data_IF_283262434903
#
_entry.id   IF_283262434903
#
_cell.length_a   1.000
_cell.length_b   1.000
_cell.length_c   1.000
_cell.angle_alpha   90.00
_cell.angle_beta   90.00
_cell.angle_gamma   90.00
#
_symmetry.space_group_name_H-M   'P 1'
#
loop_
_entity.id
_entity.type
_entity.pdbx_description
1 polymer ?
#
# COMPACT_ATOMS: atom_id res chain seq x y z
N UNK A 1 7.51 4.48 -26.23
CA UNK A 1 8.00 3.19 -26.24
C UNK A 1 7.19 2.29 -25.07
N UNK A 2 7.25 0.93 -25.45
CA UNK A 2 6.10 0.06 -24.96
C UNK A 2 5.15 -0.14 -23.47
N UNK A 3 4.21 -0.10 -23.92
CA UNK A 3 2.90 -0.77 -23.32
C UNK A 3 3.36 -1.73 -21.95
N UNK A 4 3.17 -1.82 -21.15
CA UNK A 4 2.76 -2.98 -19.93
C UNK A 4 1.51 -3.32 -19.29
N UNK A 5 1.04 -3.68 -19.82
CA UNK A 5 -0.53 -4.30 -18.94
C UNK A 5 -0.20 -6.21 -18.97
N UNK A 6 -1.14 -6.29 -17.61
CA UNK A 6 -1.26 -6.00 -16.21
C UNK A 6 -0.28 -7.61 -15.74
N UNK A 7 0.60 -7.83 -14.47
CA UNK A 7 0.40 -9.19 -14.17
C UNK A 7 -0.42 -8.87 -12.25
N UNK A 8 -0.90 -9.58 -12.53
CA UNK A 8 -1.63 -9.73 -11.72
C UNK A 8 -1.07 -9.75 -10.57
N UNK A 9 -1.87 -9.52 -8.91
CA UNK A 9 -1.54 -8.91 -7.49
C UNK A 9 -0.63 -10.35 -7.44
N UNK A 10 0.89 -10.28 -7.55
CA UNK A 10 0.77 -11.84 -6.74
C UNK A 10 1.42 -11.07 -5.33
N UNK A 11 0.70 -11.91 -4.49
CA UNK A 11 0.86 -11.80 -3.08
C UNK A 11 2.07 -12.77 -2.64
N UNK A 12 2.70 -13.65 -3.57
CA UNK A 12 3.49 -14.59 -3.28
C UNK A 12 4.89 -13.80 -3.99
N UNK A 13 5.26 -12.78 -4.07
CA UNK A 13 6.38 -12.03 -4.36
C UNK A 13 6.75 -10.95 -3.13
N UNK A 14 6.24 -11.38 -2.04
CA UNK A 14 6.26 -10.25 -0.87
C UNK A 14 7.59 -11.33 -0.19
N UNK A 15 8.69 -11.29 -0.05
CA UNK A 15 10.16 -11.72 0.76
C UNK A 15 9.90 -11.61 2.03
N UNK A 16 8.91 -11.05 2.24
CA UNK A 16 8.57 -10.53 3.91
C UNK A 16 7.55 -10.76 4.78
N UNK A 17 6.92 -11.61 3.87
CA UNK A 17 5.41 -12.03 4.53
C UNK A 17 4.95 -13.11 5.29
N UNK A 18 6.76 -13.89 5.40
CA UNK A 18 6.53 -14.94 6.34
C UNK A 18 7.01 -13.95 7.99
N UNK A 19 7.52 -13.15 7.76
CA UNK A 19 7.82 -12.22 8.81
C UNK A 19 6.92 -11.29 9.44
N UNK A 20 6.05 -10.89 8.79
CA UNK A 20 4.36 -9.88 8.96
C UNK A 20 3.75 -11.22 9.50
N UNK A 21 3.64 -12.28 8.85
CA UNK A 21 2.32 -13.16 9.38
C UNK A 21 2.86 -13.72 10.80
N UNK A 22 3.56 -13.55 11.63
CA UNK A 22 4.16 -13.77 12.71
C UNK A 22 3.95 -12.75 13.53
N UNK A 23 3.35 -11.84 13.41
CA UNK A 23 3.16 -10.55 14.20
C UNK A 23 1.47 -10.18 14.10
N UNK A 24 0.70 -10.85 12.77
CA UNK A 24 -0.48 -10.46 12.97
C UNK A 24 -1.16 -12.05 12.65
N UNK A 25 -2.52 -11.97 13.62
CA UNK A 25 -3.02 -13.02 13.45
C UNK A 25 -3.85 -13.12 11.77
N UNK A 26 -3.91 -11.56 11.45
CA UNK A 26 -4.88 -11.83 9.76
C UNK A 26 -2.96 -10.69 8.70
N UNK A 27 -2.58 -11.81 8.51
CA UNK A 27 -1.53 -11.11 7.52
C UNK A 27 -2.00 -9.65 6.63
N UNK A 28 -1.56 -8.91 6.90
CA UNK A 28 -2.10 -7.49 5.50
C UNK A 28 -0.41 -7.26 4.72
N UNK A 29 -0.41 -6.92 3.60
CA UNK A 29 0.75 -6.72 2.52
C UNK A 29 1.61 -5.95 3.30
N UNK A 30 2.66 -6.12 3.20
CA UNK A 30 3.77 -5.60 3.73
C UNK A 30 4.75 -3.91 3.27
N UNK A 31 4.64 -3.02 4.02
CA UNK A 31 5.23 -1.41 3.31
C UNK A 31 5.59 -1.78 2.10
N UNK A 32 6.18 -2.32 1.34
CA UNK A 32 7.30 -2.03 0.27
C UNK A 32 6.34 -2.70 -0.66
N UNK A 33 5.11 -3.37 -0.50
CA UNK A 33 4.32 -4.00 -1.29
C UNK A 33 2.67 -2.53 -1.45
N UNK A 34 2.76 -2.15 -0.78
CA UNK A 34 1.56 -0.98 -0.52
C UNK A 34 2.43 0.30 -1.12
N UNK A 35 3.91 0.33 -0.73
CA UNK A 35 4.34 1.66 -1.93
C UNK A 35 4.05 1.52 -3.41
N UNK A 36 4.94 0.27 -3.65
CA UNK A 36 5.20 -0.31 -5.02
C UNK A 36 3.63 -0.36 -5.64
N UNK A 37 2.29 -0.57 -5.11
CA UNK A 37 1.24 -0.33 -5.48
C UNK A 37 0.60 1.04 -5.80
N UNK A 38 1.07 1.52 -5.01
CA UNK A 38 0.86 2.61 -5.12
C UNK A 38 1.47 3.88 -6.07
N UNK A 39 3.19 3.44 -5.86
CA UNK A 39 3.87 3.89 -7.45
C UNK A 39 3.59 3.50 -8.33
N UNK A 40 3.19 2.08 -8.48
CA UNK A 40 2.87 1.39 -9.87
C UNK A 40 1.19 2.09 -10.75
N UNK A 41 0.22 2.76 -9.51
CA UNK A 41 -0.61 3.36 -9.84
C UNK A 41 -0.68 4.75 -10.42
N UNK A 42 0.45 5.36 -9.76
CA UNK A 42 1.05 7.15 -10.11
C UNK A 42 -0.21 7.81 -9.88
N UNK A 43 -1.15 7.58 -8.87
CA UNK A 43 -2.19 8.72 -8.66
C UNK A 43 -2.23 8.36 -7.46
N UNK A 44 -3.12 9.38 -6.44
CA UNK A 44 -3.58 9.69 -5.30
C UNK A 44 -4.68 7.88 -5.23
N UNK A 45 -4.35 7.24 -4.04
CA UNK A 45 -5.41 6.11 -4.20
C UNK A 45 -6.01 6.13 -2.57
N UNK A 46 -7.88 6.26 -2.50
CA UNK A 46 -8.13 6.08 -1.38
C UNK A 46 -8.23 4.83 -0.70
N UNK A 47 -8.62 5.04 0.72
CA UNK A 47 -8.45 3.75 1.46
C UNK A 47 -9.18 2.62 0.84
N UNK A 48 -10.08 2.90 0.45
CA UNK A 48 -11.12 2.04 0.12
C UNK A 48 -10.57 1.42 -1.50
N UNK A 49 -10.06 2.46 -2.42
CA UNK A 49 -9.33 1.52 -3.52
C UNK A 49 -8.15 0.79 -3.12
N UNK A 50 -7.33 1.47 -2.32
CA UNK A 50 -5.94 0.65 -1.71
C UNK A 50 -6.26 -0.78 -1.00
N UNK A 51 -7.30 -0.73 -0.20
CA UNK A 51 -7.69 -2.10 0.16
C UNK A 51 -8.84 -3.52 -1.00
N UNK A 52 -9.46 -2.26 -1.98
CA UNK A 52 -9.86 -3.04 -3.14
C UNK A 52 -8.76 -3.81 -4.05
N UNK A 53 -7.47 -3.20 -4.03
CA UNK A 53 -6.17 -3.14 -5.03
C UNK A 53 -5.73 -4.29 -4.38
N UNK A 54 -5.34 -4.27 -2.71
CA UNK A 54 -4.80 -5.17 -1.88
C UNK A 54 -5.37 -6.76 -1.71
N UNK A 55 -7.00 -6.41 -2.45
CA UNK A 55 -8.41 -7.63 -1.99
C UNK A 55 -8.03 -7.86 -0.52
N UNK A 56 -8.50 -6.42 0.28
CA UNK A 56 -8.80 -6.87 1.46
C UNK A 56 -10.05 -6.47 1.60
N UNK A 57 -10.95 -7.29 2.25
CA UNK A 57 -12.17 -7.47 2.89
C UNK A 57 -12.83 -7.02 3.95
N UNK A 58 -11.89 -7.96 4.80
CA UNK A 58 -12.29 -7.98 6.34
C UNK A 58 -12.11 -7.17 6.77
N UNK A 59 -12.98 -6.56 8.05
CA UNK A 59 -12.77 -5.73 8.91
C UNK A 59 -11.13 -5.35 9.52
N UNK A 60 -11.16 -6.32 10.41
CA UNK A 60 -9.82 -6.84 11.20
C UNK A 60 -8.58 -6.20 9.78
N UNK A 61 -8.48 -6.80 8.99
CA UNK A 61 -7.63 -6.04 7.60
C UNK A 61 -7.95 -4.77 7.35
N UNK A 62 -8.56 -4.46 7.40
CA UNK A 62 -9.10 -2.66 6.88
C UNK A 62 -8.54 -2.37 7.82
N UNK A 63 -8.66 -2.53 9.22
CA UNK A 63 -8.09 -1.80 10.72
C UNK A 63 -6.69 -1.86 10.31
N UNK A 64 -6.02 -3.01 10.60
CA UNK A 64 -4.62 -3.50 10.15
C UNK A 64 -4.02 -2.12 9.01
N UNK A 65 -4.53 -2.31 8.00
CA UNK A 65 -4.22 -1.47 6.90
C UNK A 65 -4.43 -0.21 7.48
N UNK A 66 -5.18 0.60 8.01
CA UNK A 66 -5.43 1.97 8.25
C UNK A 66 -4.37 2.38 9.25
N UNK A 67 -3.85 1.34 9.88
CA UNK A 67 -3.25 1.35 11.34
C UNK A 67 -1.75 1.69 10.61
N UNK A 68 -1.70 0.84 9.48
CA UNK A 68 -0.10 0.70 8.64
C UNK A 68 0.24 2.02 7.56
N UNK A 69 -1.01 1.98 7.16
CA UNK A 69 -0.80 3.76 6.38
C UNK A 69 -0.88 4.66 7.20
N UNK A 70 -1.40 4.94 8.57
CA UNK A 70 -1.14 6.23 9.09
C UNK A 70 0.51 6.13 9.51
N UNK A 71 1.28 4.90 10.04
CA UNK A 71 2.15 4.82 10.77
C UNK A 71 3.21 4.80 9.11
N UNK A 72 2.77 4.52 8.63
CA UNK A 72 3.94 5.27 7.34
C UNK A 72 3.43 6.30 6.85
N UNK A 73 2.35 7.18 6.77
CA UNK A 73 2.24 8.62 7.15
C UNK A 73 2.93 9.46 7.84
N UNK A 74 3.48 9.09 9.28
CA UNK A 74 4.22 9.55 10.16
C UNK A 74 5.32 9.42 9.91
N UNK A 75 5.68 8.26 9.25
CA UNK A 75 7.06 8.21 8.65
C UNK A 75 7.94 8.69 7.35
N UNK A 76 6.72 9.52 6.78
CA UNK A 76 6.95 10.46 6.18
C UNK A 76 7.02 10.19 4.47
N UNK A 77 6.61 8.49 4.33
CA UNK A 77 6.32 7.80 3.12
C UNK A 77 5.16 7.94 2.56
N UNK A 78 4.28 8.12 2.85
CA UNK A 78 2.89 8.43 2.55
C UNK A 78 2.58 9.68 2.54
N UNK A 79 1.40 10.66 2.03
CA UNK A 79 1.12 11.63 2.08
C UNK A 79 -0.24 11.21 1.60
N UNK A 80 -1.43 12.10 2.85
CA UNK A 80 -2.64 12.11 2.11
C UNK A 80 -3.18 13.77 1.67
N UNK A 81 -3.58 13.51 0.75
CA UNK A 81 -4.13 14.30 0.08
C UNK A 81 -5.41 15.43 0.82
N UNK A 82 -5.70 16.36 0.39
CA UNK A 82 -7.08 17.12 0.63
C UNK A 82 -8.15 16.20 0.35
N UNK A 83 -8.70 15.08 -0.11
CA UNK A 83 -9.44 14.69 -0.85
C UNK A 83 -9.30 13.13 -0.11
N UNK A 84 -8.25 12.82 0.80
CA UNK A 84 -8.49 11.76 1.79
C UNK A 84 -8.33 10.39 0.94
N UNK A 85 -7.20 11.04 -0.66
CA UNK A 85 -6.30 10.20 -1.07
C UNK A 85 -5.00 9.99 -0.71
N UNK A 86 -4.36 9.18 -0.66
CA UNK A 86 -2.88 8.82 -0.30
C UNK A 86 -2.36 8.10 -1.24
N UNK A 87 -1.24 9.18 -1.59
CA UNK A 87 0.29 9.08 -2.13
C UNK A 87 1.18 8.69 -1.76
N UNK A 88 2.28 7.92 -2.57
CA UNK A 88 3.70 8.11 -2.01
C UNK A 88 4.93 9.31 -1.85
N UNK A 89 5.58 9.74 -1.10
CA UNK A 89 6.29 10.99 -1.09
C UNK A 89 7.46 10.21 -1.75
N UNK A 90 7.30 11.14 -3.22
CA UNK A 90 8.55 10.97 -3.66
C UNK A 90 9.70 12.34 -3.28
N UNK A 91 10.53 11.37 -3.14
CA UNK A 91 11.67 12.17 -2.31
C UNK A 91 12.45 13.32 -3.77
N UNK A 92 12.37 12.76 -5.06
CA UNK A 92 12.51 13.35 -5.83
C UNK A 92 12.18 15.18 -6.05
N UNK A 93 11.04 14.65 -5.78
CA UNK A 93 10.09 16.46 -6.23
C UNK A 93 10.02 17.31 -5.47
N UNK A 94 11.32 17.16 -4.40
CA UNK A 94 11.52 17.90 -3.26
C UNK A 94 12.64 18.86 -3.45
N UNK A 95 11.96 19.85 -4.65
CA UNK A 95 13.50 20.89 -4.98
C UNK A 95 12.51 22.21 -4.16
#
# INVERSE_FOLDING_TARGET
MSKRKPRSADRARDPYQAREAKKYENPIPSREFILGLMEEHGAPLRFDDLAAALELSDPQQLDALSRRVNAMSRDGQVVCNRRGGYCVVNHEDLI
#
